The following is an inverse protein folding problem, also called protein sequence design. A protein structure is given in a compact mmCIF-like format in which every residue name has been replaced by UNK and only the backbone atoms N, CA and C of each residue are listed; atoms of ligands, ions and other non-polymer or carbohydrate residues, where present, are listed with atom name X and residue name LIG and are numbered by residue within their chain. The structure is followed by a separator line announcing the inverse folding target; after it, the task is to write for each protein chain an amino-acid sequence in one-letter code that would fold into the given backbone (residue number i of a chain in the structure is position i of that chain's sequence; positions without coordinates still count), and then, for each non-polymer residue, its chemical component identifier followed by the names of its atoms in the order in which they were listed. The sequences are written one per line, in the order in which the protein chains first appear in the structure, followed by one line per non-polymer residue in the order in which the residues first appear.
data_IF_974501246911
#
_entry.id   IF_974501246911
#
_cell.length_a   1.000
_cell.length_b   1.000
_cell.length_c   1.000
_cell.angle_alpha   90.00
_cell.angle_beta   90.00
_cell.angle_gamma   90.00
#
_symmetry.space_group_name_H-M   'P 1'
#
loop_
_entity.id
_entity.type
_entity.pdbx_description
1 polymer ?
#
# COMPACT_ATOMS: atom_id res chain seq x y z
N UNK A 1 15.96 38.40 -67.28
CA UNK A 1 15.74 36.64 -66.98
C UNK A 1 16.31 36.34 -65.81
N UNK A 2 15.24 35.42 -64.90
CA UNK A 2 15.27 35.06 -63.60
C UNK A 2 16.42 34.30 -64.25
N UNK A 3 17.08 33.90 -62.84
CA UNK A 3 17.73 32.54 -62.19
C UNK A 3 17.98 32.72 -60.39
N UNK A 4 16.74 31.59 -60.30
CA UNK A 4 17.36 31.58 -58.57
C UNK A 4 17.75 30.12 -58.53
N UNK A 5 18.48 30.43 -57.39
CA UNK A 5 19.39 29.23 -57.21
C UNK A 5 18.45 29.23 -55.83
N UNK A 6 18.12 27.79 -55.53
CA UNK A 6 17.37 27.34 -54.89
C UNK A 6 18.41 27.12 -53.23
N UNK A 7 18.25 27.53 -52.08
CA UNK A 7 18.87 27.43 -51.38
C UNK A 7 17.77 26.70 -50.20
N UNK A 8 18.20 25.39 -49.95
CA UNK A 8 17.24 24.49 -49.56
C UNK A 8 17.66 24.72 -47.99
N UNK A 9 16.63 25.53 -47.41
CA UNK A 9 17.06 25.19 -45.52
C UNK A 9 16.65 24.27 -45.03
N UNK A 10 17.03 23.47 -44.63
CA UNK A 10 16.91 22.31 -44.52
C UNK A 10 16.69 22.69 -42.82
N UNK A 11 15.14 22.53 -42.41
CA UNK A 11 14.20 22.67 -40.91
C UNK A 11 14.66 21.52 -40.03
N UNK A 12 16.21 21.77 -39.17
CA UNK A 12 16.00 20.80 -38.04
C UNK A 12 14.71 20.73 -37.22
N UNK A 13 14.02 19.30 -37.08
CA UNK A 13 12.71 19.26 -36.76
C UNK A 13 13.18 18.51 -35.30
N UNK A 14 13.13 19.08 -34.39
CA UNK A 14 13.75 18.72 -33.28
C UNK A 14 12.58 17.90 -32.32
N UNK A 15 12.83 16.81 -32.23
CA UNK A 15 11.62 15.98 -31.12
C UNK A 15 11.14 16.96 -29.97
N UNK A 16 9.99 17.43 -30.07
CA UNK A 16 9.55 17.60 -28.59
C UNK A 16 9.46 16.21 -28.15
N UNK A 17 10.51 16.28 -27.01
CA UNK A 17 10.27 14.89 -26.15
C UNK A 17 8.96 15.47 -25.25
N UNK A 18 7.56 14.60 -25.66
CA UNK A 18 6.57 15.19 -24.21
C UNK A 18 7.05 14.44 -23.20
N UNK A 19 7.01 15.20 -22.08
CA UNK A 19 7.32 14.59 -20.66
C UNK A 19 6.22 13.44 -20.62
N UNK A 20 6.64 12.46 -20.27
CA UNK A 20 5.69 11.14 -19.34
C UNK A 20 5.40 11.92 -18.30
N UNK A 21 4.81 12.14 -17.93
CA UNK A 21 3.99 13.04 -16.65
C UNK A 21 3.48 11.07 -16.27
N UNK A 22 4.80 10.58 -15.98
CA UNK A 22 3.87 9.12 -14.89
C UNK A 22 3.03 9.43 -13.95
N UNK A 23 1.95 9.37 -13.65
CA UNK A 23 1.08 9.12 -12.42
C UNK A 23 2.19 8.61 -11.23
N UNK A 24 2.86 9.11 -10.09
CA UNK A 24 3.26 8.68 -9.14
C UNK A 24 2.17 7.45 -8.61
N UNK A 25 2.72 6.40 -8.40
CA UNK A 25 1.66 5.01 -7.75
C UNK A 25 1.87 5.22 -6.31
N UNK A 26 1.09 5.11 -5.75
CA UNK A 26 0.85 5.43 -4.25
C UNK A 26 1.74 4.08 -3.91
N UNK A 27 2.53 4.98 -2.88
CA UNK A 27 3.24 4.17 -1.69
C UNK A 27 2.63 3.68 -0.28
N UNK A 28 2.23 2.47 -0.48
CA UNK A 28 1.79 1.54 0.23
C UNK A 28 2.63 1.06 1.92
N UNK A 29 2.19 1.32 3.01
CA UNK A 29 3.03 0.58 4.35
C UNK A 29 1.42 -0.84 4.18
N UNK A 30 2.09 -1.75 4.63
CA UNK A 30 1.54 -3.30 5.49
C UNK A 30 2.07 -3.47 7.02
N UNK A 31 1.60 -3.23 7.75
CA UNK A 31 1.57 -3.46 9.00
C UNK A 31 0.54 -4.72 9.29
N UNK A 32 1.48 -5.99 9.65
CA UNK A 32 0.52 -6.94 9.76
C UNK A 32 0.61 -7.59 11.18
N UNK A 33 -0.55 -7.87 11.93
CA UNK A 33 -0.28 -8.66 13.18
C UNK A 33 -1.71 -9.61 13.47
N UNK A 34 -2.07 -10.29 14.76
CA UNK A 34 -2.94 -10.63 14.89
C UNK A 34 -3.43 -9.67 15.92
N UNK A 35 -3.14 -8.50 16.65
CA UNK A 35 -4.71 -7.26 17.05
C UNK A 35 -5.29 -8.08 17.94
N UNK A 36 -4.93 -8.69 18.94
CA UNK A 36 -5.47 -9.53 19.60
C UNK A 36 -5.81 -8.72 21.38
N UNK A 37 -6.25 -7.78 21.70
CA UNK A 37 -7.02 -6.76 20.75
C UNK A 37 -6.10 -5.78 20.11
N UNK A 38 -6.73 -4.69 19.02
CA UNK A 38 -5.63 -3.26 18.41
C UNK A 38 -5.65 -2.57 19.32
N UNK A 39 -4.55 -1.69 19.98
CA UNK A 39 -4.04 -0.94 20.57
C UNK A 39 -2.99 0.49 20.34
N UNK A 40 -2.49 1.32 21.15
CA UNK A 40 -2.16 2.88 20.58
C UNK A 40 -0.93 2.07 20.33
N UNK A 41 0.09 1.20 20.72
CA UNK A 41 1.45 1.16 20.00
C UNK A 41 1.12 0.03 18.77
N UNK A 42 0.06 -0.14 18.30
CA UNK A 42 0.19 -0.30 16.99
C UNK A 42 -0.48 0.47 16.15
N UNK A 43 -0.97 1.48 16.46
CA UNK A 43 -1.53 2.54 15.69
C UNK A 43 -0.06 3.71 15.45
N UNK A 44 0.33 4.38 16.41
CA UNK A 44 1.40 5.04 16.62
C UNK A 44 2.56 4.19 15.90
N UNK A 45 3.11 3.25 15.97
CA UNK A 45 3.78 2.26 14.97
C UNK A 45 3.58 2.31 13.45
N UNK A 46 2.20 2.28 13.14
CA UNK A 46 1.86 2.35 11.63
C UNK A 46 2.25 3.79 11.13
N UNK A 47 1.50 4.91 12.43
CA UNK A 47 1.72 6.03 11.18
C UNK A 47 2.92 6.16 11.44
N UNK A 48 3.86 6.17 12.49
CA UNK A 48 5.29 6.97 12.80
C UNK A 48 6.40 6.00 11.75
N UNK A 49 6.22 4.85 11.23
CA UNK A 49 6.20 3.83 10.21
C UNK A 49 6.36 4.65 8.84
N UNK A 50 5.22 4.62 8.47
CA UNK A 50 4.51 5.74 7.63
C UNK A 50 5.26 6.55 6.71
N UNK A 51 5.14 7.59 8.16
CA UNK A 51 5.18 9.10 8.14
C UNK A 51 6.75 9.22 7.82
N UNK A 52 7.58 8.71 8.48
CA UNK A 52 9.27 8.25 8.31
C UNK A 52 10.02 8.19 7.23
N UNK A 53 8.81 6.79 6.06
CA UNK A 53 8.88 6.81 5.20
C UNK A 53 8.07 7.26 3.70
N UNK A 54 7.54 8.53 4.37
CA UNK A 54 6.97 9.39 3.09
C UNK A 54 5.92 8.40 2.13
N UNK A 55 5.05 7.66 2.78
CA UNK A 55 4.36 6.82 2.39
C UNK A 55 2.67 7.68 2.20
N UNK A 56 1.96 7.18 1.66
CA UNK A 56 1.13 7.92 0.97
C UNK A 56 -0.10 7.18 1.95
N UNK A 57 0.32 5.90 2.23
CA UNK A 57 -1.15 5.05 3.83
C UNK A 57 -0.40 4.35 3.82
N UNK A 58 -1.04 3.85 5.65
CA UNK A 58 -0.57 2.26 6.06
C UNK A 58 -1.61 1.65 6.35
N UNK A 59 -1.29 0.12 5.71
CA UNK A 59 -2.79 -1.17 6.23
C UNK A 59 -2.53 -1.78 6.91
N UNK A 60 -3.05 -1.64 8.00
CA UNK A 60 -3.46 -2.71 8.82
C UNK A 60 -4.19 -3.86 8.60
N UNK A 61 -2.81 -4.92 8.51
CA UNK A 61 -3.32 -5.98 8.07
C UNK A 61 -3.64 -7.53 8.89
N UNK A 62 -5.18 -7.67 9.47
CA UNK A 62 -5.01 -8.57 10.55
C UNK A 62 -4.93 -10.58 10.18
N UNK A 63 -4.46 -10.95 10.96
CA UNK A 63 -3.70 -12.48 10.51
C UNK A 63 -5.07 -13.39 10.86
N UNK A 64 -4.83 -14.25 10.26
CA UNK A 64 -6.04 -15.04 10.42
C UNK A 64 -5.78 -16.18 11.09
N UNK A 65 -5.32 -17.31 11.17
CA UNK A 65 -4.26 -17.83 12.01
C UNK A 65 -3.02 -17.65 12.13
N UNK A 66 -2.01 -17.22 13.54
CA UNK A 66 -0.73 -16.78 13.00
C UNK A 66 0.18 -18.42 13.43
N UNK A 67 1.14 -18.80 12.78
CA UNK A 67 1.51 -20.04 12.40
C UNK A 67 1.99 -20.45 13.43
N UNK A 68 2.93 -19.53 14.58
CA UNK A 68 3.77 -19.57 16.02
C UNK A 68 2.70 -19.70 17.13
N UNK A 69 1.02 -19.38 17.20
CA UNK A 69 0.43 -19.63 18.23
C UNK A 69 -0.19 -20.63 19.03
N UNK A 70 0.42 -21.25 19.52
CA UNK A 70 -0.13 -22.27 20.92
C UNK A 70 -1.37 -21.92 21.03
N UNK A 71 -2.46 -22.12 21.23
CA UNK A 71 -3.46 -22.37 21.39
C UNK A 71 -4.32 -21.34 22.64
N UNK A 72 -3.73 -19.90 22.38
CA UNK A 72 -4.52 -19.17 23.28
C UNK A 72 -5.17 -18.54 22.04
N UNK A 73 -6.99 -18.72 23.02
CA UNK A 73 -7.79 -17.76 22.73
C UNK A 73 -7.54 -16.71 21.91
N UNK A 74 -7.58 -16.44 20.81
CA UNK A 74 -7.41 -15.64 19.85
C UNK A 74 -8.90 -15.10 19.78
N UNK A 75 -9.10 -14.17 19.99
CA UNK A 75 -10.44 -12.85 19.75
C UNK A 75 -11.03 -13.30 17.93
N UNK A 76 -11.92 -13.80 17.58
CA UNK A 76 -12.74 -14.10 16.58
C UNK A 76 -12.14 -13.08 15.69
N UNK A 77 -11.88 -13.69 14.44
CA UNK A 77 -11.33 -12.32 13.52
C UNK A 77 -12.35 -11.65 13.10
N UNK A 78 -13.22 -11.82 12.95
CA UNK A 78 -14.37 -10.44 13.01
C UNK A 78 -14.85 -9.61 14.23
N UNK A 79 -14.37 -10.12 15.71
CA UNK A 79 -14.84 -8.40 16.58
C UNK A 79 -12.95 -8.35 15.96
N UNK A 80 -12.03 -8.36 15.72
CA UNK A 80 -10.78 -7.97 15.56
C UNK A 80 -10.85 -7.39 14.78
N UNK A 81 -11.61 -6.97 13.66
CA UNK A 81 -11.83 -6.34 12.17
C UNK A 81 -12.54 -5.38 12.95
N UNK A 82 -13.13 -5.72 13.63
CA UNK A 82 -14.50 -4.16 14.04
C UNK A 82 -14.13 -3.36 14.81
N UNK A 83 -13.03 -4.28 15.88
CA UNK A 83 -11.87 -3.42 16.87
C UNK A 83 -11.14 -2.45 15.91
N UNK A 84 -10.46 -2.68 15.04
CA UNK A 84 -9.97 -1.90 13.98
C UNK A 84 -10.55 -0.77 13.58
N UNK A 85 -11.83 -1.24 12.71
CA UNK A 85 -12.68 -0.55 12.13
C UNK A 85 -12.66 1.04 12.95
N UNK A 86 -13.12 0.68 14.38
CA UNK A 86 -13.31 1.95 15.25
C UNK A 86 -12.11 2.47 15.14
N UNK A 87 -10.69 1.54 16.08
CA UNK A 87 -9.72 2.37 16.76
C UNK A 87 -9.07 3.11 14.77
N UNK A 88 -9.70 2.76 14.00
CA UNK A 88 -8.83 4.00 12.88
C UNK A 88 -10.04 4.88 12.92
N UNK A 89 -11.32 4.68 12.72
CA UNK A 89 -12.40 5.64 12.31
C UNK A 89 -12.19 6.94 11.81
N UNK A 90 -11.47 7.72 13.01
CA UNK A 90 -10.96 8.93 13.00
C UNK A 90 -9.40 9.45 11.93
N UNK A 91 -9.17 8.56 11.42
CA UNK A 91 -7.29 8.53 11.20
C UNK A 91 -7.28 8.22 9.35
N UNK A 92 -7.65 9.43 8.48
CA UNK A 92 -7.41 8.74 7.17
C UNK A 92 -5.69 8.35 6.62
N UNK A 93 -5.24 8.33 7.66
CA UNK A 93 -3.93 7.90 7.38
C UNK A 93 -3.96 6.39 7.11
N UNK A 94 -4.49 5.59 7.88
CA UNK A 94 -4.68 4.33 8.56
C UNK A 94 -5.33 3.78 7.50
N UNK A 95 -5.74 2.42 6.81
CA UNK A 95 -6.83 1.85 6.61
C UNK A 95 -6.62 0.00 7.01
N UNK A 96 -7.52 -0.77 6.05
CA UNK A 96 -7.72 -2.42 6.48
C UNK A 96 -7.44 -2.74 5.62
N UNK A 97 -6.60 -4.07 6.00
CA UNK A 97 -6.37 -5.24 4.62
C UNK A 97 -6.68 -6.02 4.69
N UNK A 98 -7.66 -6.92 4.60
CA UNK A 98 -8.47 -8.35 5.00
C UNK A 98 -8.17 -9.34 4.70
N UNK A 99 -7.57 -9.43 3.66
CA UNK A 99 -7.01 -10.17 2.79
C UNK A 99 -6.83 -11.70 3.44
N UNK A 100 -5.80 -11.62 4.45
CA UNK A 100 -5.60 -12.76 5.34
C UNK A 100 -6.56 -13.44 6.02
N UNK A 101 -7.68 -12.22 6.21
CA UNK A 101 -8.81 -13.30 7.14
C UNK A 101 -10.34 -13.75 5.97
N UNK A 102 -9.82 -13.42 4.71
CA UNK A 102 -10.65 -14.02 3.68
C UNK A 102 -10.08 -15.07 2.88
N UNK A 103 -9.09 -15.27 3.23
CA UNK A 103 -8.38 -16.55 2.80
C UNK A 103 -8.22 -17.33 3.43
N UNK A 104 -8.43 -17.10 4.95
CA UNK A 104 -8.81 -18.34 6.34
C UNK A 104 -7.23 -19.07 6.26
N UNK A 105 -7.31 -19.91 7.07
CA UNK A 105 -6.07 -20.74 7.38
C UNK A 105 -5.15 -19.89 7.61
N UNK A 106 -3.44 -20.39 8.02
CA UNK A 106 -2.12 -20.05 8.35
C UNK A 106 -2.02 -18.55 7.21
N UNK A 107 -1.39 -17.61 8.07
CA UNK A 107 -1.02 -16.17 7.77
C UNK A 107 0.17 -16.66 7.45
N UNK A 108 0.76 -17.18 6.46
CA UNK A 108 2.17 -17.08 5.63
C UNK A 108 2.24 -15.71 4.79
N UNK A 109 3.22 -14.87 5.12
CA UNK A 109 3.78 -13.53 4.53
C UNK A 109 4.14 -13.63 2.97
N UNK A 110 4.32 -15.38 2.66
CA UNK A 110 4.98 -15.29 1.43
C UNK A 110 3.83 -15.34 0.31
N UNK A 111 2.54 -16.07 1.11
CA UNK A 111 1.16 -16.37 -0.03
C UNK A 111 0.26 -15.20 0.12
N UNK A 112 0.35 -14.06 1.22
CA UNK A 112 -0.18 -12.96 1.66
C UNK A 112 0.50 -11.94 0.11
N UNK A 113 1.72 -12.14 0.26
CA UNK A 113 2.29 -11.04 -1.09
C UNK A 113 2.05 -11.48 -2.15
N UNK A 114 2.23 -13.02 -2.36
CA UNK A 114 1.54 -13.32 -4.07
C UNK A 114 0.39 -12.84 -4.43
N UNK A 115 -0.45 -12.95 -2.97
CA UNK A 115 -1.73 -12.83 -3.38
C UNK A 115 -2.30 -11.06 -3.98
N UNK A 116 -1.42 -10.25 -3.56
CA UNK A 116 -1.56 -8.60 -3.38
C UNK A 116 -0.79 -8.25 -4.62
N UNK A 117 0.25 -8.98 -5.21
CA UNK A 117 1.02 -8.18 -6.09
C UNK A 117 1.00 -8.98 -7.20
#
# INVERSE_FOLDING_TARGET
MKSQAEAFVESQVFPQEMPQIFEKRKQVGILGGTFNPVHLAHLVMAEQAGKNLGLDEVYLMPSYQPPHVDEKTTIAANHRLNMLELAIADNPFLAIEPIELSRKGKSYTYDTMKALT
#
